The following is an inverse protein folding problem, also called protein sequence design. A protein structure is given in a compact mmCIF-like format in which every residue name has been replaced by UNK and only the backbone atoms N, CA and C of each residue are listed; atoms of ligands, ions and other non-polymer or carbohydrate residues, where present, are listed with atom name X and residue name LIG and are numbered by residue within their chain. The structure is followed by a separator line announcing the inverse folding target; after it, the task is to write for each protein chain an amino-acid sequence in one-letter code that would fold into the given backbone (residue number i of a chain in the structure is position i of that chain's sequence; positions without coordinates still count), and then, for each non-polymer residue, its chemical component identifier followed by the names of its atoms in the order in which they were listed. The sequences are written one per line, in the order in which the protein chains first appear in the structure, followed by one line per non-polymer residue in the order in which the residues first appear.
data_IF_849314665257
#
_entry.id   IF_849314665257
#
_cell.length_a   1.000
_cell.length_b   1.000
_cell.length_c   1.000
_cell.angle_alpha   90.00
_cell.angle_beta   90.00
_cell.angle_gamma   90.00
#
_symmetry.space_group_name_H-M   'P 1'
#
loop_
_entity.id
_entity.type
_entity.pdbx_description
1 polymer ?
#
# COMPACT_ATOMS: atom_id res chain seq x y z
N UNK A 1 -20.38 -11.46 8.81
CA UNK A 1 -18.89 -11.27 7.77
C UNK A 1 -19.57 -10.44 6.82
N UNK A 2 -18.92 -9.06 6.73
CA UNK A 2 -19.04 -7.76 5.89
C UNK A 2 -18.50 -8.21 4.23
N UNK A 3 -19.47 -8.68 3.61
CA UNK A 3 -18.59 -8.85 2.09
C UNK A 3 -17.78 -7.64 1.44
N UNK A 4 -16.64 -7.75 1.36
CA UNK A 4 -15.57 -6.91 0.78
C UNK A 4 -16.64 -6.16 -0.81
N UNK A 5 -17.21 -5.15 -0.93
CA UNK A 5 -17.65 -5.07 -2.47
C UNK A 5 -16.48 -4.55 -2.90
N UNK A 6 -16.19 -5.34 -4.05
CA UNK A 6 -15.27 -5.33 -4.80
C UNK A 6 -15.82 -4.14 -6.10
N UNK A 7 -15.08 -3.31 -6.47
CA UNK A 7 -15.79 -2.81 -7.88
C UNK A 7 -14.89 -3.01 -9.09
N UNK A 8 -15.52 -3.72 -10.42
CA UNK A 8 -14.69 -4.87 -11.27
C UNK A 8 -15.14 -3.66 -12.84
N UNK A 9 -13.73 -2.89 -13.43
CA UNK A 9 -14.24 -2.17 -14.40
C UNK A 9 -13.14 -3.10 -15.82
N UNK A 10 -13.72 -2.58 -16.79
CA UNK A 10 -12.64 -3.37 -18.21
C UNK A 10 -11.51 -2.43 -17.95
N UNK A 11 -10.28 -3.27 -17.74
CA UNK A 11 -8.83 -2.23 -17.79
C UNK A 11 -8.57 -2.40 -19.35
N UNK A 12 -8.07 -1.09 -19.92
CA UNK A 12 -7.87 -1.63 -21.58
C UNK A 12 -6.28 -1.81 -21.21
N UNK A 13 -6.06 -2.83 -22.46
CA UNK A 13 -4.54 -3.52 -22.37
C UNK A 13 -3.12 -2.71 -22.75
N UNK A 14 -3.49 -1.54 -22.65
CA UNK A 14 -2.71 -0.47 -22.58
C UNK A 14 -2.27 0.15 -21.13
N UNK A 15 -3.30 0.06 -20.51
CA UNK A 15 -2.95 0.11 -18.93
C UNK A 15 -2.05 -0.52 -18.36
N UNK A 16 -2.43 -1.75 -18.66
CA UNK A 16 -2.19 -3.40 -18.07
C UNK A 16 -0.42 -3.17 -18.61
N UNK A 17 0.28 -2.91 -19.65
CA UNK A 17 1.96 -3.29 -20.08
C UNK A 17 2.58 -2.25 -19.17
N UNK A 18 1.66 -0.77 -18.95
CA UNK A 18 2.73 0.08 -17.66
C UNK A 18 2.36 -0.61 -16.13
N UNK A 19 1.64 -1.66 -16.16
CA UNK A 19 1.67 -2.10 -14.55
C UNK A 19 3.20 -3.36 -14.76
N UNK A 20 3.31 -3.76 -15.32
CA UNK A 20 4.33 -4.48 -14.99
C UNK A 20 5.58 -4.62 -14.59
N UNK A 21 5.94 -3.18 -14.26
CA UNK A 21 7.56 -2.53 -13.55
C UNK A 21 6.59 -2.23 -12.48
N UNK A 22 5.36 -2.90 -11.74
CA UNK A 22 5.57 -2.51 -10.47
C UNK A 22 5.13 -3.42 -9.72
N UNK A 23 5.69 -3.39 -8.29
CA UNK A 23 5.43 -4.22 -7.08
C UNK A 23 3.88 -3.90 -6.20
N UNK A 24 3.49 -4.45 -5.77
CA UNK A 24 2.85 -4.84 -4.62
C UNK A 24 3.64 -5.28 -3.14
N UNK A 25 3.89 -4.29 -2.09
CA UNK A 25 4.52 -4.59 -0.84
C UNK A 25 3.56 -3.88 0.09
N UNK A 26 3.31 -5.19 1.15
CA UNK A 26 2.64 -5.34 2.42
C UNK A 26 3.86 -4.98 3.59
N UNK A 27 3.41 -3.57 4.48
CA UNK A 27 4.07 -3.94 5.63
C UNK A 27 3.64 -4.39 6.74
N UNK A 28 4.70 -4.14 7.59
CA UNK A 28 4.02 -5.22 9.43
C UNK A 28 3.08 -4.17 9.89
N UNK A 29 3.39 -3.06 9.58
CA UNK A 29 2.67 -1.86 10.67
C UNK A 29 1.98 -0.89 9.22
N UNK A 30 0.91 0.43 10.02
CA UNK A 30 0.74 1.30 9.36
C UNK A 30 1.72 2.25 8.94
N UNK A 31 2.22 2.58 8.07
CA UNK A 31 3.06 3.37 8.18
C UNK A 31 2.83 4.86 6.56
N UNK A 32 3.29 5.71 7.18
CA UNK A 32 2.90 6.87 5.97
C UNK A 32 4.36 6.55 4.71
N UNK A 33 3.70 7.09 4.06
CA UNK A 33 4.34 6.91 2.35
C UNK A 33 5.81 7.94 2.36
N UNK A 34 5.68 9.38 3.11
CA UNK A 34 7.16 9.66 3.31
C UNK A 34 8.10 8.81 4.11
N UNK A 35 7.70 8.27 4.90
CA UNK A 35 8.59 7.96 6.33
C UNK A 35 9.04 6.35 5.44
N UNK A 36 8.48 5.37 4.43
CA UNK A 36 8.88 4.65 3.79
C UNK A 36 9.35 4.87 2.57
N UNK A 37 9.62 6.21 2.14
CA UNK A 37 9.71 6.62 0.88
C UNK A 37 11.37 6.77 1.48
N UNK A 38 11.57 7.61 2.61
CA UNK A 38 12.89 8.08 2.68
C UNK A 38 13.75 6.41 3.26
N UNK A 39 13.05 6.01 4.00
CA UNK A 39 13.92 4.75 4.39
C UNK A 39 14.39 4.12 3.46
N UNK A 40 13.73 3.91 2.02
CA UNK A 40 13.99 3.11 0.89
C UNK A 40 15.15 3.53 0.62
N UNK A 41 14.77 5.27 0.22
CA UNK A 41 16.33 6.16 -0.22
C UNK A 41 17.54 6.18 0.39
N UNK A 42 17.52 5.22 1.96
CA UNK A 42 18.51 5.67 2.25
C UNK A 42 19.33 4.10 2.38
N UNK A 43 18.95 3.28 1.99
CA UNK A 43 19.54 2.06 1.51
C UNK A 43 20.12 2.26 0.01
N UNK A 44 20.20 2.85 -0.63
CA UNK A 44 20.24 3.36 -2.27
C UNK A 44 19.61 3.12 -3.14
N UNK A 45 18.36 2.81 -2.86
CA UNK A 45 17.05 2.88 -3.89
C UNK A 45 16.05 4.11 -3.62
N UNK A 46 16.59 5.29 -3.99
CA UNK A 46 15.89 5.94 -4.11
C UNK A 46 15.05 6.61 -5.50
N UNK A 47 15.52 5.99 -6.56
CA UNK A 47 15.21 5.84 -7.81
C UNK A 47 13.33 5.18 -7.45
N UNK A 48 13.24 4.44 -6.91
CA UNK A 48 11.75 3.57 -6.51
C UNK A 48 10.85 4.56 -5.60
N UNK A 49 9.47 4.84 -7.29
CA UNK A 49 8.86 5.02 -6.36
C UNK A 49 7.48 4.65 -5.78
N UNK A 50 7.60 4.97 -4.74
CA UNK A 50 6.33 4.38 -3.39
C UNK A 50 4.96 5.16 -3.56
N UNK A 51 3.93 4.32 -3.54
CA UNK A 51 2.70 4.97 -3.74
C UNK A 51 1.80 3.62 -2.83
N UNK A 52 0.73 5.04 -1.76
CA UNK A 52 0.03 3.85 -0.88
C UNK A 52 -1.35 4.14 -1.46
N UNK A 53 -1.44 2.26 -1.51
CA UNK A 53 -2.81 1.49 -1.76
C UNK A 53 -4.01 1.97 -1.15
N UNK A 54 -4.00 0.96 0.11
CA UNK A 54 -4.77 1.44 0.95
C UNK A 54 -4.14 0.27 2.60
N UNK A 55 -4.27 0.40 3.39
CA UNK A 55 -4.31 0.04 4.82
C UNK A 55 -2.71 -0.07 5.21
N UNK A 56 -1.89 -1.69 4.94
CA UNK A 56 -1.02 -1.63 4.65
C UNK A 56 0.12 -1.83 3.84
N UNK A 57 -0.78 -1.80 2.16
CA UNK A 57 -0.16 -2.54 0.92
C UNK A 57 0.22 -1.12 0.22
N UNK A 58 1.34 -1.01 -0.66
CA UNK A 58 2.00 -0.07 -1.50
C UNK A 58 1.97 -0.70 -2.65
N UNK A 59 2.12 0.63 -3.42
CA UNK A 59 2.67 0.21 -4.99
C UNK A 59 3.93 0.72 -5.05
N UNK A 60 4.67 0.00 -5.28
CA UNK A 60 6.20 0.18 -5.92
C UNK A 60 6.55 0.64 -7.45
N UNK A 61 6.86 1.44 -8.26
CA UNK A 61 7.58 1.49 -9.21
C UNK A 61 9.06 1.51 -9.43
N UNK A 62 9.02 0.51 -10.56
CA UNK A 62 10.57 0.66 -10.49
C UNK A 62 10.70 0.94 -12.40
N UNK A 63 11.79 1.91 -12.14
CA UNK A 63 11.80 2.74 -12.82
C UNK A 63 12.14 2.36 -14.17
N UNK A 64 12.90 1.19 -14.76
CA UNK A 64 13.48 0.52 -15.44
C UNK A 64 13.38 -0.83 -15.15
N UNK A 65 13.67 -2.11 -16.34
CA UNK A 65 13.32 -3.34 -16.25
C UNK A 65 14.92 -3.68 -16.00
N UNK A 66 16.18 -3.15 -16.29
CA UNK A 66 17.33 -3.31 -15.70
C UNK A 66 17.11 -3.50 -13.79
N UNK A 67 16.78 -2.84 -13.10
CA UNK A 67 16.52 -2.69 -12.08
C UNK A 67 15.77 -3.60 -11.23
N UNK A 68 14.73 -3.90 -12.63
CA UNK A 68 13.60 -5.01 -11.48
C UNK A 68 14.01 -6.02 -11.85
N UNK A 69 15.09 -6.71 -13.08
CA UNK A 69 15.77 -7.88 -13.45
C UNK A 69 16.62 -7.92 -11.97
N UNK A 70 17.45 -7.10 -11.76
CA UNK A 70 18.48 -7.06 -10.33
C UNK A 70 17.44 -7.16 -9.28
N UNK A 71 16.44 -6.57 -9.06
CA UNK A 71 15.76 -6.75 -7.81
C UNK A 71 15.17 -8.26 -7.85
N UNK A 72 14.90 -8.64 -9.00
CA UNK A 72 13.93 -10.16 -9.09
C UNK A 72 15.02 -11.23 -9.11
N UNK A 73 16.16 -10.96 -9.17
CA UNK A 73 17.62 -12.33 -9.23
C UNK A 73 17.78 -12.06 -7.64
N UNK A 74 17.66 -11.22 -7.37
CA UNK A 74 18.02 -10.86 -5.75
C UNK A 74 16.58 -11.18 -4.50
N UNK A 75 15.71 -12.25 -5.47
CA UNK A 75 14.42 -12.41 -4.95
C UNK A 75 13.85 -11.44 -4.21
N UNK A 76 13.50 -10.06 -4.84
CA UNK A 76 13.20 -8.78 -3.53
C UNK A 76 14.18 -8.95 -2.41
N UNK A 77 15.20 -9.47 -1.88
CA UNK A 77 15.65 -9.06 -0.44
C UNK A 77 16.08 -7.94 -0.31
N UNK A 78 16.39 -6.83 -0.89
CA UNK A 78 16.68 -5.86 -0.28
C UNK A 78 14.98 -4.99 0.10
N UNK A 79 13.86 -5.30 -0.72
CA UNK A 79 12.44 -5.32 -0.23
C UNK A 79 12.45 -5.87 1.37
N UNK A 80 12.28 -6.58 1.25
CA UNK A 80 12.42 -7.48 2.51
C UNK A 80 12.28 -7.03 3.52
N UNK A 81 13.19 -5.99 3.80
CA UNK A 81 13.38 -4.94 5.01
C UNK A 81 12.50 -3.99 5.45
N UNK A 82 11.69 -3.54 4.66
CA UNK A 82 10.20 -2.85 4.58
C UNK A 82 9.23 -3.92 4.24
N UNK A 83 9.22 -4.41 3.64
CA UNK A 83 7.72 -5.70 3.59
C UNK A 83 8.05 -6.83 3.64
N UNK A 84 6.94 -7.29 4.71
CA UNK A 84 6.69 -8.67 5.17
C UNK A 84 5.98 -9.63 3.59
N UNK A 85 5.42 -9.45 2.58
CA UNK A 85 5.10 -9.65 1.24
C UNK A 85 5.63 -8.76 0.35
N UNK A 86 6.37 -9.50 -1.09
CA UNK A 86 6.64 -8.34 -1.90
C UNK A 86 6.47 -9.27 -3.01
N UNK A 87 5.48 -8.92 -4.45
CA UNK A 87 5.33 -9.68 -5.08
C UNK A 87 5.24 -8.48 -6.61
N UNK A 88 5.24 -9.14 -7.47
CA UNK A 88 4.93 -8.48 -8.75
C UNK A 88 3.06 -7.91 -8.96
N UNK A 89 3.33 -6.74 -9.08
CA UNK A 89 1.55 -6.20 -9.41
C UNK A 89 1.10 -7.44 -10.31
N UNK A 90 -0.17 -7.74 -10.01
CA UNK A 90 -1.23 -8.60 -10.69
C UNK A 90 -2.74 -8.39 -10.57
N UNK A 91 -3.32 -8.54 -11.17
CA UNK A 91 -4.70 -8.50 -11.68
C UNK A 91 -5.81 -8.70 -10.58
N UNK A 92 -5.36 -10.26 -10.47
CA UNK A 92 -5.68 -10.98 -9.05
C UNK A 92 -5.76 -9.88 -7.66
N UNK A 93 -4.24 -9.04 -7.34
CA UNK A 93 -4.25 -7.99 -6.55
C UNK A 93 -5.51 -7.66 -6.07
N UNK A 94 -6.43 -8.27 -4.71
CA UNK A 94 -7.35 -7.32 -3.98
C UNK A 94 -6.97 -6.68 -2.86
N UNK A 95 -7.14 -5.50 -1.98
CA UNK A 95 -6.54 -4.95 -1.14
C UNK A 95 -7.96 -5.72 -0.27
N UNK A 96 -7.72 -6.13 1.12
CA UNK A 96 -8.68 -6.67 1.81
C UNK A 96 -9.43 -5.51 3.25
N UNK A 97 -7.97 -4.86 3.57
CA UNK A 97 -8.05 -3.68 3.97
C UNK A 97 -8.34 -2.60 3.40
N UNK A 98 -9.33 -1.64 4.35
CA UNK A 98 -10.50 -0.39 4.39
C UNK A 98 -9.71 0.54 5.25
N UNK A 99 -9.27 1.66 4.51
CA UNK A 99 -9.18 2.84 5.25
C UNK A 99 -9.89 3.71 4.98
N UNK A 100 -10.78 4.73 5.52
CA UNK A 100 -12.00 5.14 5.04
C UNK A 100 -11.83 6.84 5.81
N UNK A 101 -11.59 7.96 5.03
CA UNK A 101 -11.74 9.38 6.26
C UNK A 101 -12.97 9.45 6.61
N UNK A 102 -13.26 9.42 7.96
CA UNK A 102 -14.74 9.85 8.47
C UNK A 102 -14.51 11.29 9.06
N UNK A 103 -15.78 11.86 8.65
CA UNK A 103 -16.06 13.12 8.98
C UNK A 103 -17.11 12.55 10.33
N UNK A 104 -16.30 13.67 11.59
CA UNK A 104 -17.56 13.58 13.11
C UNK A 104 -17.18 14.62 13.23
N UNK A 105 -18.74 14.83 13.77
CA UNK A 105 -18.79 16.34 14.07
C UNK A 105 -19.72 15.77 15.24
N UNK A 106 -20.01 16.76 16.25
CA UNK A 106 -20.21 16.80 17.80
C UNK A 106 -19.44 16.23 18.54
N UNK A 107 -18.51 15.66 18.86
CA UNK A 107 -17.91 15.42 19.82
C UNK A 107 -17.00 16.26 20.57
N UNK A 108 -17.82 16.61 22.08
CA UNK A 108 -16.83 17.45 22.73
C UNK A 108 -15.33 17.43 22.70
N UNK A 109 -14.56 18.16 22.61
CA UNK A 109 -13.17 17.60 23.03
C UNK A 109 -12.67 17.17 23.88
N UNK A 110 -12.82 17.12 25.13
CA UNK A 110 -12.43 16.54 26.26
C UNK A 110 -13.04 14.76 25.89
N UNK A 111 -13.73 14.65 25.42
CA UNK A 111 -14.10 13.26 24.79
C UNK A 111 -13.69 12.16 23.96
N UNK A 112 -12.28 13.16 23.61
CA UNK A 112 -11.92 12.51 22.37
C UNK A 112 -10.22 11.58 23.14
N UNK A 113 -10.97 10.56 23.30
CA UNK A 113 -10.03 9.59 24.21
C UNK A 113 -10.55 7.99 22.77
N UNK A 114 -8.99 7.27 23.21
CA UNK A 114 -9.47 5.88 22.91
C UNK A 114 -10.95 5.04 22.78
N UNK A 115 -11.32 5.36 23.55
CA UNK A 115 -13.14 4.59 23.85
C UNK A 115 -13.74 5.15 23.15
N UNK A 116 -13.89 6.32 22.54
CA UNK A 116 -14.24 7.13 21.65
C UNK A 116 -14.09 6.93 20.32
N UNK A 117 -12.81 6.47 19.84
CA UNK A 117 -12.57 6.18 18.88
C UNK A 117 -13.24 5.11 17.95
N UNK A 118 -13.13 3.75 19.56
CA UNK A 118 -13.22 2.38 19.20
C UNK A 118 -15.04 3.01 18.71
N UNK A 119 -16.15 3.23 19.52
CA UNK A 119 -17.84 4.10 18.82
C UNK A 119 -17.52 3.82 17.97
N UNK A 120 -17.19 5.26 17.53
CA UNK A 120 -16.66 5.21 16.05
C UNK A 120 -17.04 4.59 15.08
N UNK A 121 -15.74 4.31 15.38
CA UNK A 121 -15.37 3.07 14.24
C UNK A 121 -15.95 1.22 14.23
N UNK A 122 -16.75 1.27 15.51
CA UNK A 122 -17.52 0.05 15.10
C UNK A 122 -19.15 0.74 14.68
N UNK A 123 -19.33 1.75 14.16
CA UNK A 123 -20.48 2.27 13.58
C UNK A 123 -20.51 2.03 11.97
N UNK A 124 -19.35 1.63 11.75
CA UNK A 124 -18.21 1.68 10.33
C UNK A 124 -18.11 0.64 9.77
#
# INVERSE_FOLDING_TARGET
MNKIKVVEDHIENEQLWNLQRFLVGETTSFCNTTSLSERIARIGLRELTVKKIQGRYFLIEVPNDELLEILKQKDWAYLKEFFINIEPWSEKFKATERVAWIEVSGVPLHCWKYQTFKRVAGLW
#
